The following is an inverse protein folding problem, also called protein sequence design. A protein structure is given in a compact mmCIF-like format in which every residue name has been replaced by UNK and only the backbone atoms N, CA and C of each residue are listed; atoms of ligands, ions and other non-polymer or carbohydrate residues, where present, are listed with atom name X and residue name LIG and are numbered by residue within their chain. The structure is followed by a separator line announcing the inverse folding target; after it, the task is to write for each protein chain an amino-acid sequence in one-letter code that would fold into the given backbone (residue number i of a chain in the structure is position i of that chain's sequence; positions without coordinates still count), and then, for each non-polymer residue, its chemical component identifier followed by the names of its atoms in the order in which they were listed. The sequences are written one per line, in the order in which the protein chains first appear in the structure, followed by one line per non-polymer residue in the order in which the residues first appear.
data_IF_165357700603
#
_entry.id   IF_165357700603
#
_cell.length_a   1.000
_cell.length_b   1.000
_cell.length_c   1.000
_cell.angle_alpha   90.00
_cell.angle_beta   90.00
_cell.angle_gamma   90.00
#
_symmetry.space_group_name_H-M   'P 1'
#
loop_
_entity.id
_entity.type
_entity.pdbx_description
1 polymer ?
#
# COMPACT_ATOMS: atom_id res chain seq x y z
N UNK A 1 16.43 -17.86 6.15
CA UNK A 1 15.23 -18.83 5.39
C UNK A 1 15.22 -17.49 4.21
N UNK A 2 14.55 -18.01 2.99
CA UNK A 2 14.10 -16.65 2.10
C UNK A 2 12.81 -16.55 2.13
N UNK A 3 12.10 -15.33 1.81
CA UNK A 3 10.53 -15.14 2.27
C UNK A 3 10.15 -15.25 0.96
N UNK A 4 8.46 -15.20 0.90
CA UNK A 4 7.75 -15.69 -0.14
C UNK A 4 8.19 -14.21 -0.98
N UNK A 5 8.77 -14.35 -2.29
CA UNK A 5 8.12 -13.05 -3.42
C UNK A 5 6.83 -13.15 -3.85
N UNK A 6 6.43 -12.06 -4.70
CA UNK A 6 5.23 -11.77 -4.94
C UNK A 6 5.18 -11.09 -6.15
N UNK A 7 4.66 -11.06 -7.26
CA UNK A 7 4.32 -10.40 -8.37
C UNK A 7 2.65 -8.95 -8.19
N UNK A 8 2.62 -8.96 -9.65
CA UNK A 8 1.51 -7.71 -9.59
C UNK A 8 0.08 -8.23 -8.37
N UNK A 9 -0.23 -9.50 -8.72
CA UNK A 9 -1.08 -10.20 -8.16
C UNK A 9 -1.28 -9.70 -6.39
N UNK A 10 -0.24 -9.54 -5.98
CA UNK A 10 0.40 -8.93 -4.35
C UNK A 10 -0.62 -8.09 -4.03
N UNK A 11 -1.41 -8.47 -2.90
CA UNK A 11 -1.93 -7.89 -2.10
C UNK A 11 -1.63 -6.89 -0.87
N UNK A 12 -2.03 -5.85 -0.32
CA UNK A 12 -1.45 -5.00 0.68
C UNK A 12 -2.62 -4.46 1.45
N UNK A 13 -2.27 -4.51 2.83
CA UNK A 13 -3.49 -4.57 4.04
C UNK A 13 -2.77 -3.23 4.36
N UNK A 14 -3.64 -2.05 5.49
CA UNK A 14 -3.03 -1.40 6.22
C UNK A 14 -3.96 -0.62 6.71
N UNK A 15 -3.55 -0.25 7.65
CA UNK A 15 -4.58 0.97 8.15
C UNK A 15 -3.83 2.90 8.24
N UNK A 16 -4.73 3.45 7.07
CA UNK A 16 -4.38 4.60 7.12
C UNK A 16 -4.97 5.65 8.34
N UNK A 17 -4.06 6.86 8.45
CA UNK A 17 -4.73 7.75 9.09
C UNK A 17 -5.17 9.01 8.44
N UNK A 18 -6.56 9.27 8.15
CA UNK A 18 -6.98 10.62 7.34
C UNK A 18 -7.71 11.28 8.29
N UNK A 19 -7.57 12.78 8.07
CA UNK A 19 -8.07 13.69 8.74
C UNK A 19 -9.72 13.80 7.98
N UNK A 20 -10.61 13.59 8.88
CA UNK A 20 -11.97 14.28 8.66
C UNK A 20 -12.71 15.27 9.19
N UNK A 21 -13.47 16.03 8.40
CA UNK A 21 -14.13 17.74 8.72
C UNK A 21 -15.46 16.71 9.65
N UNK A 22 -15.94 17.32 10.69
CA UNK A 22 -16.71 16.92 11.51
C UNK A 22 -17.44 17.99 11.89
N UNK A 23 -18.92 17.89 11.61
CA UNK A 23 -19.77 19.26 11.62
C UNK A 23 -20.10 19.73 12.96
N UNK A 24 -20.04 20.81 13.57
CA UNK A 24 -20.57 20.65 15.11
C UNK A 24 -21.39 21.95 15.08
N UNK A 25 -22.09 22.33 16.05
CA UNK A 25 -22.77 24.07 15.82
C UNK A 25 -21.94 25.17 16.48
N UNK A 26 -20.30 25.02 16.38
CA UNK A 26 -19.41 25.76 16.28
C UNK A 26 -18.04 26.18 14.97
N UNK A 27 -19.10 25.04 13.96
CA UNK A 27 -18.17 24.83 12.66
C UNK A 27 -17.47 23.27 12.63
N UNK A 28 -16.91 23.13 11.83
CA UNK A 28 -16.18 22.22 11.64
C UNK A 28 -14.79 21.50 11.67
N UNK A 29 -14.70 20.30 13.09
CA UNK A 29 -13.38 20.39 13.45
C UNK A 29 -12.72 19.24 12.85
N UNK A 30 -11.32 19.24 12.74
CA UNK A 30 -10.68 18.63 11.88
C UNK A 30 -10.67 17.29 12.70
N UNK A 31 -11.13 16.24 12.47
CA UNK A 31 -10.80 14.93 13.18
C UNK A 31 -9.66 13.88 12.80
N UNK A 32 -8.67 13.45 13.12
CA UNK A 32 -7.86 12.10 12.84
C UNK A 32 -8.54 10.96 12.35
N UNK A 33 -9.01 10.21 11.36
CA UNK A 33 -9.59 8.99 12.24
C UNK A 33 -8.83 7.84 11.06
N UNK A 34 -8.82 6.61 11.63
CA UNK A 34 -8.61 5.08 10.77
C UNK A 34 -9.53 4.82 9.64
N UNK A 35 -8.57 4.81 8.97
CA UNK A 35 -9.32 4.22 7.61
C UNK A 35 -8.64 2.85 6.82
N UNK A 36 -8.99 1.24 6.87
CA UNK A 36 -8.76 0.67 6.04
C UNK A 36 -8.16 0.79 5.08
N UNK A 37 -7.19 -0.21 4.66
CA UNK A 37 -6.27 0.38 3.18
C UNK A 37 -6.26 -1.19 3.20
N UNK A 38 -6.51 -1.25 2.25
CA UNK A 38 -6.94 -2.85 1.13
C UNK A 38 -6.47 -2.81 -0.37
N UNK A 39 -5.49 -3.06 -0.87
CA UNK A 39 -4.96 -2.68 -2.22
C UNK A 39 -4.40 -3.95 -2.49
N UNK A 40 -4.24 -4.11 -4.16
CA UNK A 40 -3.21 -4.55 -4.95
C UNK A 40 -2.37 -3.34 -5.62
N UNK A 41 -1.03 -4.60 -5.63
CA UNK A 41 -0.19 -3.92 -6.74
C UNK A 41 -1.05 -3.30 -8.18
N UNK A 42 -0.50 -1.96 -8.62
CA UNK A 42 -1.62 -2.01 -9.83
C UNK A 42 -0.23 -1.74 -10.81
N UNK A 43 1.06 -1.08 -10.61
CA UNK A 43 1.91 -0.88 -11.26
C UNK A 43 3.73 -0.99 -10.79
N UNK A 44 4.15 -0.07 -11.92
CA UNK A 44 5.87 -0.38 -11.74
C UNK A 44 6.30 -1.13 -11.18
N UNK A 45 5.62 -2.51 -11.63
CA UNK A 45 6.58 -4.10 -11.82
C UNK A 45 7.49 -4.08 -12.79
N UNK A 46 8.06 -5.31 -12.56
CA UNK A 46 9.13 -5.43 -13.83
C UNK A 46 8.43 -6.62 -14.63
N UNK A 47 8.18 -6.40 -16.26
CA UNK A 47 7.81 -6.66 -16.69
C UNK A 47 8.23 -7.78 -17.26
N UNK A 48 9.61 -8.37 -17.38
CA UNK A 48 10.57 -8.98 -17.79
C UNK A 48 10.97 -10.38 -16.90
N UNK A 49 10.59 -10.16 -15.95
CA UNK A 49 10.51 -11.37 -14.74
C UNK A 49 8.64 -11.51 -14.11
N UNK A 50 9.03 -12.85 -14.03
CA UNK A 50 7.26 -13.35 -13.51
C UNK A 50 7.72 -14.20 -12.33
N UNK A 51 6.56 -13.54 -11.25
CA UNK A 51 6.80 -14.56 -9.85
C UNK A 51 5.14 -15.23 -10.20
N UNK A 52 4.67 -16.58 -9.93
CA UNK A 52 3.70 -17.00 -10.16
C UNK A 52 2.91 -16.72 -11.65
N UNK A 53 3.74 -16.53 -12.42
CA UNK A 53 2.64 -16.04 -14.29
C UNK A 53 2.99 -14.59 -13.98
N UNK A 54 2.55 -14.07 -12.91
CA UNK A 54 2.77 -12.09 -13.24
C UNK A 54 3.86 -11.36 -12.90
N UNK A 55 3.85 -10.07 -13.86
CA UNK A 55 4.72 -9.08 -13.46
C UNK A 55 5.43 -9.50 -12.01
N UNK A 56 7.08 -9.14 -12.10
CA UNK A 56 7.69 -9.29 -10.72
C UNK A 56 7.16 -7.57 -9.94
N UNK A 57 7.19 -7.63 -8.55
CA UNK A 57 6.78 -6.56 -7.80
C UNK A 57 8.31 -6.44 -7.41
N UNK A 58 8.42 -5.01 -7.09
CA UNK A 58 9.32 -4.74 -7.06
C UNK A 58 10.00 -3.44 -6.06
N UNK A 59 10.86 -2.98 -5.14
CA UNK A 59 10.44 -1.57 -4.92
C UNK A 59 10.16 -0.72 -5.29
N UNK A 60 9.27 -0.04 -4.73
CA UNK A 60 8.96 1.65 -6.18
C UNK A 60 7.50 0.68 -6.81
N UNK A 61 7.38 -0.59 -6.74
CA UNK A 61 5.89 -1.07 -7.66
C UNK A 61 4.92 -0.27 -6.55
N UNK A 62 3.53 0.32 -7.62
CA UNK A 62 2.23 0.93 -6.79
C UNK A 62 1.40 0.43 -6.89
N UNK A 63 0.69 0.68 -5.33
CA UNK A 63 -0.65 0.39 -5.31
C UNK A 63 -1.74 0.66 -4.91
N UNK A 64 -3.16 0.83 -5.70
CA UNK A 64 -4.38 1.24 -5.73
C UNK A 64 -5.39 0.75 -4.12
N UNK A 65 -5.87 1.30 -3.41
CA UNK A 65 -6.94 1.31 -2.51
C UNK A 65 -7.99 0.98 -3.18
N UNK A 66 -8.35 -0.07 -2.84
CA UNK A 66 -10.03 -0.26 -3.01
C UNK A 66 -10.58 -1.13 -2.07
N UNK A 67 -11.97 -0.68 -1.83
CA UNK A 67 -12.64 0.43 -2.32
C UNK A 67 -11.67 1.75 -1.75
N UNK A 68 -12.22 2.90 -2.36
CA UNK A 68 -11.13 4.21 -2.47
C UNK A 68 -12.25 4.59 -1.00
N UNK A 69 -11.23 5.69 0.01
CA UNK A 69 -11.26 6.10 1.12
C UNK A 69 -12.61 6.81 1.04
N UNK A 70 -13.34 6.40 1.99
CA UNK A 70 -14.91 7.66 2.01
C UNK A 70 -14.36 8.20 3.63
N UNK A 71 -14.93 9.60 3.63
CA UNK A 71 -14.64 10.48 5.20
C UNK A 71 -16.22 9.05 5.90
N UNK A 72 -15.39 8.64 6.85
CA UNK A 72 -16.17 7.76 7.92
C UNK A 72 -16.81 8.88 8.25
N UNK A 73 -18.06 8.65 8.91
CA UNK A 73 -19.11 9.01 10.06
C UNK A 73 -18.15 8.99 11.38
N UNK A 74 -18.40 10.21 11.86
CA UNK A 74 -18.97 11.16 11.73
C UNK A 74 -18.55 12.45 10.79
N UNK A 75 -17.16 12.63 10.29
CA UNK A 75 -17.18 13.26 8.84
C UNK A 75 -17.96 13.07 8.10
N UNK A 76 -17.96 14.39 7.25
CA UNK A 76 -18.64 14.21 6.08
C UNK A 76 -17.78 14.39 5.11
N UNK A 77 -16.87 15.42 5.25
CA UNK A 77 -15.19 15.02 3.79
C UNK A 77 -13.95 15.25 4.41
N UNK A 78 -13.51 15.04 3.86
CA UNK A 78 -11.79 15.17 4.02
C UNK A 78 -11.21 16.22 4.56
N UNK A 79 -10.41 16.88 4.93
CA UNK A 79 -9.15 17.79 5.08
C UNK A 79 -8.79 17.71 3.88
N UNK A 80 -8.01 16.98 3.65
CA UNK A 80 -6.92 16.58 2.35
C UNK A 80 -7.80 15.45 1.75
N UNK A 81 -8.02 15.29 0.60
CA UNK A 81 -8.36 14.31 -0.48
C UNK A 81 -7.45 13.06 -0.61
N UNK A 82 -7.48 11.70 -0.28
CA UNK A 82 -6.74 10.64 0.10
C UNK A 82 -6.48 10.67 -1.62
N UNK A 83 -4.76 10.00 -1.88
CA UNK A 83 -4.62 9.76 -2.76
C UNK A 83 -4.94 8.40 -3.07
N UNK A 84 -5.02 7.51 -2.43
CA UNK A 84 -5.50 6.29 -2.36
C UNK A 84 -4.95 5.06 -3.23
N UNK A 85 -3.20 5.63 -2.97
CA UNK A 85 -2.22 5.52 -3.40
C UNK A 85 -1.05 4.79 -2.42
N UNK A 86 -0.16 3.30 -2.72
CA UNK A 86 0.76 2.90 -2.13
C UNK A 86 1.78 2.73 -2.90
N UNK A 87 3.66 2.50 -2.03
CA UNK A 87 4.33 2.33 -2.83
C UNK A 87 5.04 1.55 -1.94
N UNK A 88 5.34 0.27 -2.52
CA UNK A 88 6.66 -0.79 -1.86
C UNK A 88 7.34 -0.36 -1.72
N UNK A 89 8.19 0.31 0.04
CA UNK A 89 8.98 0.96 0.25
C UNK A 89 9.98 0.02 0.56
N UNK A 90 9.78 -1.67 1.11
CA UNK A 90 10.37 -2.07 1.64
C UNK A 90 10.70 -3.54 0.50
N UNK A 91 12.02 -3.80 0.39
CA UNK A 91 12.23 -5.27 -0.76
C UNK A 91 13.35 -5.91 -0.66
N UNK A 92 13.59 -6.55 -1.05
CA UNK A 92 14.92 -7.50 -0.71
C UNK A 92 16.17 -6.44 -1.38
N UNK A 93 17.24 -6.85 -0.05
CA UNK A 93 18.38 -5.73 -0.35
C UNK A 93 19.03 -6.65 -1.38
N UNK A 94 19.22 -7.79 -2.05
CA UNK A 94 19.93 -8.45 -2.22
C UNK A 94 19.68 -9.66 -3.66
N UNK A 95 18.39 -9.65 -3.86
CA UNK A 95 17.60 -9.98 -5.06
C UNK A 95 17.14 -9.17 -5.50
N UNK A 96 17.72 -8.57 -7.02
CA UNK A 96 17.37 -7.29 -7.43
C UNK A 96 16.42 -8.00 -8.86
N UNK A 97 15.34 -8.05 -8.90
CA UNK A 97 14.66 -7.94 -10.86
C UNK A 97 14.54 -6.53 -11.31
N UNK A 98 14.99 -6.37 -12.46
CA UNK A 98 14.27 -5.12 -12.88
C UNK A 98 15.56 -3.73 -12.98
N UNK A 99 17.16 -4.52 -11.90
CA UNK A 99 17.60 -3.34 -11.07
C UNK A 99 17.35 -3.02 -9.74
N UNK A 100 15.83 -3.63 -9.26
CA UNK A 100 15.37 -3.15 -8.11
C UNK A 100 15.25 -4.29 -7.25
N UNK A 101 15.24 -3.94 -6.00
CA UNK A 101 14.67 -5.13 -4.95
C UNK A 101 13.54 -5.73 -5.17
N UNK A 102 13.55 -7.56 -4.84
CA UNK A 102 12.08 -8.35 -5.16
C UNK A 102 11.53 -7.51 -3.75
N UNK A 103 9.92 -7.53 -4.06
CA UNK A 103 9.32 -7.60 -2.91
C UNK A 103 8.74 -8.76 -3.03
N UNK A 104 8.51 -9.27 -1.62
CA UNK A 104 7.98 -10.08 -0.96
C UNK A 104 6.79 -9.88 0.44
N UNK A 105 6.11 -10.94 0.99
CA UNK A 105 5.61 -11.23 1.69
C UNK A 105 6.29 -10.22 3.27
N UNK A 106 5.30 -9.47 3.71
CA UNK A 106 6.33 -8.54 4.64
C UNK A 106 6.56 -7.73 4.64
N UNK A 107 6.72 -7.45 3.08
CA UNK A 107 7.43 -5.75 2.56
C UNK A 107 6.43 -4.62 3.18
N UNK A 108 6.77 -3.58 3.52
CA UNK A 108 6.63 -2.27 3.95
C UNK A 108 6.07 -1.51 2.92
N UNK A 109 4.82 -1.39 2.90
CA UNK A 109 4.02 -0.25 1.87
C UNK A 109 3.98 1.33 2.62
N UNK A 110 4.42 2.24 1.84
CA UNK A 110 3.79 3.68 1.99
C UNK A 110 3.03 3.96 1.29
N UNK A 111 1.35 4.25 2.40
CA UNK A 111 0.19 4.59 1.91
C UNK A 111 -0.31 6.25 2.06
N UNK A 112 -0.83 6.73 1.55
CA UNK A 112 -1.85 7.87 1.89
C UNK A 112 -2.24 8.00 3.24
N UNK A 113 -1.48 9.06 4.12
CA UNK A 113 -1.79 8.89 5.68
C UNK A 113 -1.68 11.01 5.65
N UNK A 114 -2.47 11.09 6.22
CA UNK A 114 -2.17 12.42 7.08
C UNK A 114 -1.20 12.50 7.97
N UNK A 115 -0.44 14.34 8.13
CA UNK A 115 -0.21 15.24 7.38
C UNK A 115 0.41 14.58 6.02
N UNK A 116 1.39 13.67 5.93
CA UNK A 116 2.48 13.03 5.12
C UNK A 116 1.75 11.45 5.18
N UNK A 117 2.34 10.86 3.63
CA UNK A 117 2.34 9.71 3.50
C UNK A 117 2.88 8.44 4.55
N UNK A 118 2.83 7.58 4.96
CA UNK A 118 3.58 6.97 6.03
C UNK A 118 3.49 5.39 5.39
N UNK A 119 4.50 4.82 6.28
CA UNK A 119 4.87 3.60 5.94
C UNK A 119 4.13 2.52 6.97
N UNK A 120 2.58 2.22 6.56
CA UNK A 120 1.71 1.95 7.42
C UNK A 120 1.05 0.21 7.13
N UNK A 121 1.24 -0.01 5.56
CA UNK A 121 0.96 -0.82 4.76
C UNK A 121 1.56 -2.00 4.68
N UNK A 122 1.62 -3.42 4.81
CA UNK A 122 2.08 -4.87 4.61
C UNK A 122 1.75 -5.63 3.09
N UNK A 123 2.56 -5.73 2.30
CA UNK A 123 2.68 -7.13 1.39
C UNK A 123 2.22 -8.12 2.23
N UNK A 124 0.66 -8.63 2.11
CA UNK A 124 0.57 -10.15 2.66
C UNK A 124 0.60 -10.98 1.93
N UNK A 125 0.56 -10.93 0.42
CA UNK A 125 0.59 -12.49 -0.38
C UNK A 125 -0.02 -11.64 -1.44
N UNK A 126 -0.01 -13.36 -2.46
CA UNK A 126 -0.02 -14.30 -2.69
C UNK A 126 1.25 -15.12 -1.61
N UNK A 127 1.10 -16.02 -1.18
CA UNK A 127 2.44 -17.19 -1.06
C UNK A 127 2.88 -17.78 -1.93
N UNK A 128 4.01 -17.30 -2.55
CA UNK A 128 4.31 -18.21 -4.12
C UNK A 128 5.50 -19.49 -3.41
N UNK A 129 5.78 -20.05 -4.40
CA UNK A 129 6.72 -21.20 -4.20
C UNK A 129 8.08 -20.30 -4.57
N UNK A 130 8.32 -19.08 -5.11
CA UNK A 130 9.68 -18.26 -5.17
C UNK A 130 9.98 -17.76 -3.84
N UNK A 131 11.33 -18.02 -3.21
CA UNK A 131 11.80 -17.58 -2.16
C UNK A 131 12.57 -16.79 -1.91
N UNK A 132 13.02 -15.09 -1.21
CA UNK A 132 13.56 -14.36 -1.51
C UNK A 132 14.34 -13.89 0.22
N UNK A 133 15.65 -13.61 -0.14
CA UNK A 133 16.37 -13.32 1.14
C UNK A 133 16.72 -11.65 1.02
#
# INVERSE_FOLDING_TARGET
MGTPAVGQDAQVVGVDIHVVLVPTPAGSVPTPLPHPFVAQVSGATCSTVTIAGKPAATKGSTTQNSPAHIALPPGVSFQSPPSNQGTVDQASSTVKVGGKGLARVGDLVTTCNDPSDQTTGAVVGPVGTVMAG
#
